data_IF_576041587764
#
_entry.id   IF_576041587764
#
_cell.length_a   1.000
_cell.length_b   1.000
_cell.length_c   1.000
_cell.angle_alpha   90.00
_cell.angle_beta   90.00
_cell.angle_gamma   90.00
#
_symmetry.space_group_name_H-M   'P 1'
#
loop_
_entity.id
_entity.type
_entity.pdbx_description
1 polymer ?
#
# COMPACT_ATOMS: atom_id res chain seq x y z
N UNK A 1 -11.33 9.53 -13.90
CA UNK A 1 -10.79 10.41 -12.94
C UNK A 1 -9.22 9.75 -13.23
N UNK A 2 -8.18 11.46 -13.47
CA UNK A 2 -7.21 11.04 -13.60
C UNK A 2 -6.38 10.71 -12.58
N UNK A 3 -5.42 9.64 -12.73
CA UNK A 3 -5.09 9.25 -11.17
C UNK A 3 -3.33 9.64 -11.18
N UNK A 4 -3.37 11.17 -11.32
CA UNK A 4 -2.36 11.45 -11.17
C UNK A 4 -1.40 11.97 -10.11
N UNK A 5 0.09 11.44 -9.88
CA UNK A 5 0.79 12.08 -8.89
C UNK A 5 0.60 13.35 -8.79
N UNK A 6 0.50 14.50 -7.80
CA UNK A 6 0.39 14.09 -6.22
C UNK A 6 -1.12 14.11 -5.98
N UNK A 7 -2.18 13.86 -6.28
CA UNK A 7 -3.53 13.63 -5.40
C UNK A 7 -3.74 11.95 -5.42
N UNK A 8 -3.22 11.18 -5.46
CA UNK A 8 -3.12 10.07 -5.41
C UNK A 8 -2.18 9.51 -3.41
N UNK A 9 -1.02 10.64 -3.66
CA UNK A 9 -0.11 10.29 -2.48
C UNK A 9 -1.09 10.68 -1.09
N UNK A 10 -1.99 12.61 -1.60
CA UNK A 10 -3.02 12.61 -0.69
C UNK A 10 -4.10 12.13 0.01
N UNK A 11 -4.54 11.04 -1.16
CA UNK A 11 -5.45 10.32 -0.81
C UNK A 11 -5.33 8.76 -0.17
N UNK A 12 -3.98 8.34 -0.53
CA UNK A 12 -3.21 6.87 -0.19
C UNK A 12 -2.95 7.30 2.00
N UNK A 13 -1.95 8.72 2.18
CA UNK A 13 -1.18 8.73 2.90
C UNK A 13 -2.31 8.70 4.45
N UNK A 14 -3.33 9.30 4.53
CA UNK A 14 -4.51 9.41 5.58
C UNK A 14 -4.20 7.84 5.96
N UNK A 15 -4.90 7.31 4.63
CA UNK A 15 -5.32 6.00 5.05
C UNK A 15 -3.67 4.91 5.81
N UNK A 16 -2.57 5.16 5.06
CA UNK A 16 -1.75 4.29 5.67
C UNK A 16 -1.45 4.79 7.39
N UNK A 17 -1.41 6.83 7.72
CA UNK A 17 -1.65 7.08 8.67
C UNK A 17 -2.51 6.07 9.73
N UNK A 18 -3.77 6.10 9.00
CA UNK A 18 -4.45 4.96 10.59
C UNK A 18 -4.67 4.05 10.37
N UNK A 19 -3.98 3.07 9.30
CA UNK A 19 -3.87 2.13 9.48
C UNK A 19 -2.38 1.20 10.46
N UNK A 20 -1.17 2.26 10.28
CA UNK A 20 -0.59 2.83 11.20
C UNK A 20 -0.50 2.73 13.04
N UNK A 21 -1.53 3.68 12.57
CA UNK A 21 -2.20 4.30 14.28
C UNK A 21 -2.89 3.08 14.79
N UNK A 22 -3.70 2.15 14.00
CA UNK A 22 -4.37 1.07 14.04
C UNK A 22 -4.47 0.03 14.62
N UNK A 23 -2.68 -0.08 14.18
CA UNK A 23 -2.01 -1.48 13.99
C UNK A 23 -0.85 -1.24 14.93
N UNK A 24 -0.78 -0.11 15.25
CA UNK A 24 0.49 0.17 16.12
C UNK A 24 0.28 1.23 17.88
N UNK A 25 -0.03 0.33 18.65
CA UNK A 25 -0.15 1.04 19.69
C UNK A 25 1.40 2.07 19.69
N UNK A 26 0.79 3.19 20.82
CA UNK A 26 2.19 4.32 21.17
C UNK A 26 3.69 3.20 21.93
N UNK A 27 3.10 2.57 21.73
CA UNK A 27 4.51 1.67 22.12
C UNK A 27 5.03 0.00 21.76
N UNK A 28 4.56 0.06 20.31
CA UNK A 28 4.97 -1.30 19.48
C UNK A 28 5.99 -0.71 18.87
N UNK A 29 7.48 -0.55 19.20
CA UNK A 29 8.47 -0.74 18.54
C UNK A 29 8.47 -1.55 17.11
N UNK A 30 8.94 -1.13 16.12
CA UNK A 30 8.74 -1.59 14.30
C UNK A 30 9.69 -2.75 14.88
N UNK A 31 10.49 -3.18 15.51
CA UNK A 31 10.77 -4.55 15.53
C UNK A 31 10.22 -5.68 15.72
N UNK A 32 8.79 -5.20 16.43
CA UNK A 32 7.46 -6.16 16.47
C UNK A 32 6.71 -6.38 15.48
N UNK A 33 7.07 -5.92 14.04
CA UNK A 33 6.34 -6.11 13.29
C UNK A 33 6.23 -7.33 12.65
N UNK A 34 5.51 -8.17 12.88
CA UNK A 34 5.76 -9.06 11.37
C UNK A 34 5.57 -8.73 10.10
N UNK A 35 6.20 -10.01 9.03
CA UNK A 35 5.78 -9.77 8.14
C UNK A 35 4.28 -9.66 7.19
N UNK A 36 3.34 -10.88 7.89
CA UNK A 36 2.06 -10.94 7.93
C UNK A 36 0.92 -10.01 8.58
N UNK A 37 1.62 -9.10 9.53
CA UNK A 37 1.21 -8.16 10.00
C UNK A 37 1.14 -6.68 9.06
N UNK A 38 2.49 -6.60 7.96
CA UNK A 38 2.93 -5.93 7.26
C UNK A 38 1.78 -6.44 6.12
N UNK A 39 1.76 -7.65 5.55
CA UNK A 39 0.99 -8.33 4.32
C UNK A 39 -0.27 -7.37 4.40
N UNK A 40 -0.90 -7.64 5.57
CA UNK A 40 -2.29 -7.23 6.61
C UNK A 40 -2.94 -5.94 6.53
N UNK A 41 -1.82 -5.21 6.36
CA UNK A 41 -2.01 -3.49 6.51
C UNK A 41 -2.27 -2.86 5.33
N UNK A 42 -0.97 -3.36 4.51
CA UNK A 42 -1.13 -3.26 2.99
C UNK A 42 -2.25 -3.76 2.13
N UNK A 43 -2.89 -4.92 2.61
CA UNK A 43 -4.18 -5.28 1.85
C UNK A 43 -5.21 -4.43 2.55
N UNK A 44 -5.75 -4.35 3.64
CA UNK A 44 -6.05 -3.77 4.50
C UNK A 44 -6.58 -1.92 3.70
N UNK A 45 -5.36 -1.35 3.87
CA UNK A 45 -5.46 -0.17 2.90
C UNK A 45 -5.93 -0.54 1.27
N UNK A 46 -5.62 -1.01 0.50
CA UNK A 46 -5.61 -1.46 -0.54
C UNK A 46 -7.13 -1.63 -0.88
N UNK A 47 -7.69 -3.00 0.12
CA UNK A 47 -9.56 -3.21 0.25
C UNK A 47 -10.05 -1.72 -0.15
N UNK A 48 -9.60 -0.38 1.10
CA UNK A 48 -10.25 0.67 1.44
C UNK A 48 -10.04 2.03 0.44
N UNK A 49 -9.17 1.62 -0.98
CA UNK A 49 -9.02 2.09 -2.03
C UNK A 49 -9.60 1.73 -3.14
N UNK A 50 -9.70 0.24 -3.22
CA UNK A 50 -11.07 -0.34 -4.45
C UNK A 50 -11.77 -0.06 -4.07
N UNK A 51 -12.58 0.03 -2.74
CA UNK A 51 -13.81 0.77 -2.06
C UNK A 51 -13.87 1.71 -2.76
N UNK A 52 -13.36 2.88 -2.49
CA UNK A 52 -13.46 4.13 -2.54
C UNK A 52 -13.36 4.40 -4.39
N UNK A 53 -12.34 3.43 -4.74
CA UNK A 53 -11.88 3.32 -6.55
C UNK A 53 -11.96 1.79 -6.93
N UNK A 54 -13.11 1.47 -8.01
CA UNK A 54 -12.85 0.58 -8.14
C UNK A 54 -12.35 0.38 -9.54
N UNK A 55 -11.73 1.07 -10.22
CA UNK A 55 -10.89 1.56 -10.78
C UNK A 55 -9.41 1.18 -11.41
N UNK A 56 -9.22 1.02 -9.92
CA UNK A 56 -8.19 0.06 -9.27
C UNK A 56 -7.85 -1.26 -9.72
N UNK A 57 -8.76 -2.02 -9.25
CA UNK A 57 -9.39 -3.17 -9.38
C UNK A 57 -9.80 -3.40 -11.00
N UNK A 58 -10.45 -2.66 -11.41
CA UNK A 58 -11.08 -2.95 -13.09
C UNK A 58 -9.68 -2.68 -14.11
N UNK A 59 -8.39 -2.94 -14.03
CA UNK A 59 -7.68 -2.77 -15.14
C UNK A 59 -8.20 -3.62 -16.10
N UNK A 60 -8.54 -2.77 -17.08
CA UNK A 60 -8.55 -3.41 -18.56
C UNK A 60 -7.33 -4.48 -18.49
N UNK A 61 -6.53 -3.98 -18.44
CA UNK A 61 -4.93 -4.27 -19.16
C UNK A 61 -4.83 -5.64 -17.68
N UNK A 62 -5.07 -5.81 -16.88
CA UNK A 62 -5.28 -6.72 -15.45
C UNK A 62 -5.88 -7.64 -15.77
N UNK A 63 -7.11 -7.49 -15.80
CA UNK A 63 -7.94 -8.79 -16.58
C UNK A 63 -8.07 -9.96 -17.70
N UNK A 64 -7.28 -8.94 -18.70
CA UNK A 64 -6.98 -9.80 -19.73
C UNK A 64 -5.77 -10.78 -19.70
N UNK A 65 -5.22 -10.28 -18.44
CA UNK A 65 -4.25 -11.44 -18.67
C UNK A 65 -4.37 -12.21 -17.43
N UNK A 66 -5.86 -12.35 -16.55
CA UNK A 66 -5.54 -13.58 -15.87
C UNK A 66 -5.89 -15.09 -16.63
N UNK A 67 -6.26 -15.07 -17.69
CA UNK A 67 -6.27 -16.11 -18.40
C UNK A 67 -4.29 -16.56 -18.55
N UNK A 68 -4.95 -18.43 -18.24
CA UNK A 68 -3.19 -18.77 -18.65
C UNK A 68 -2.38 -18.43 -19.49
N UNK A 69 -1.59 -17.85 -18.72
CA UNK A 69 0.01 -17.94 -19.63
C UNK A 69 1.14 -16.63 -19.40
N UNK A 70 1.83 -16.87 -18.92
CA UNK A 70 2.91 -15.79 -18.53
C UNK A 70 2.98 -14.77 -17.28
N UNK A 71 3.64 -15.14 -16.17
CA UNK A 71 3.58 -14.40 -15.25
C UNK A 71 4.91 -13.47 -15.34
N UNK A 72 6.31 -14.12 -15.74
CA UNK A 72 7.41 -13.91 -15.62
C UNK A 72 7.91 -12.47 -16.58
N UNK A 73 7.35 -12.24 -17.86
CA UNK A 73 7.77 -10.98 -18.75
C UNK A 73 6.52 -10.34 -19.03
N UNK A 74 6.31 -9.39 -17.83
CA UNK A 74 5.11 -7.69 -18.14
C UNK A 74 5.84 -6.92 -17.96
N UNK A 75 6.05 -6.26 -19.06
CA UNK A 75 6.48 -4.61 -19.33
C UNK A 75 5.33 -3.44 -18.29
N UNK A 76 4.38 -4.00 -18.40
CA UNK A 76 2.91 -3.11 -17.67
C UNK A 76 2.75 -3.45 -16.19
N UNK A 77 3.27 -2.37 -15.20
CA UNK A 77 2.56 -3.08 -14.06
C UNK A 77 1.21 -2.57 -13.71
N UNK A 78 -0.02 -4.00 -13.74
CA UNK A 78 -1.11 -3.41 -13.53
C UNK A 78 -1.41 -2.13 -12.66
N UNK A 79 -2.51 -1.74 -12.54
CA UNK A 79 -2.88 -0.77 -11.58
C UNK A 79 -3.27 -1.18 -9.99
N UNK A 80 -3.89 -2.02 -9.92
CA UNK A 80 -3.54 -3.16 -8.52
C UNK A 80 -2.15 -3.11 -7.98
N UNK A 81 -1.24 -3.63 -8.75
CA UNK A 81 0.62 -3.62 -8.29
C UNK A 81 1.02 -2.74 -8.30
N UNK A 82 0.65 -1.50 -8.60
CA UNK A 82 1.45 -0.17 -8.40
C UNK A 82 1.08 0.30 -7.16
N UNK A 83 -0.51 0.25 -7.12
CA UNK A 83 -1.02 0.75 -6.01
C UNK A 83 -0.85 0.16 -4.25
N UNK A 84 -0.71 -1.35 -4.78
CA UNK A 84 0.10 -1.83 -3.68
C UNK A 84 1.14 -1.75 -3.12
N UNK A 85 2.21 -1.45 -4.46
CA UNK A 85 3.68 -1.45 -4.25
C UNK A 85 3.62 0.48 -3.69
N UNK A 86 2.93 1.01 -4.39
CA UNK A 86 3.06 2.56 -3.49
C UNK A 86 2.47 2.88 -1.90
N UNK A 87 1.55 1.73 -1.52
CA UNK A 87 1.17 1.71 -0.08
C UNK A 87 1.81 1.33 0.39
N UNK A 88 2.87 -0.05 0.13
CA UNK A 88 3.91 -0.50 0.62
C UNK A 88 5.28 0.28 1.04
N UNK A 89 5.57 1.21 0.35
CA UNK A 89 6.69 2.31 0.08
C UNK A 89 6.33 3.13 1.47
N UNK A 90 4.96 3.76 1.12
CA UNK A 90 4.67 4.46 2.04
C UNK A 90 4.94 3.95 3.24
N UNK A 91 3.99 2.61 3.71
CA UNK A 91 3.59 1.90 5.33
C UNK A 91 5.16 1.87 5.58
N UNK A 92 6.16 1.61 4.98
CA UNK A 92 7.64 1.08 5.30
C UNK A 92 8.22 2.74 5.73
N UNK A 93 7.82 3.85 4.92
CA UNK A 93 8.72 5.04 5.11
C UNK A 93 8.13 5.66 6.38
N UNK A 94 6.91 5.73 6.66
CA UNK A 94 6.12 6.02 8.10
C UNK A 94 6.56 5.24 9.26
N UNK A 95 7.20 3.93 9.27
CA UNK A 95 7.25 3.30 10.26
C UNK A 95 8.83 3.36 10.35
N UNK A 96 9.93 3.58 9.05
CA UNK A 96 11.57 4.37 9.44
C UNK A 96 10.54 5.89 10.06
N UNK A 97 10.62 6.13 10.10
CA UNK A 97 9.58 7.99 10.51
C UNK A 97 9.81 7.83 11.96
N UNK A 98 8.65 6.67 11.95
CA UNK A 98 8.58 6.75 13.84
C UNK A 98 9.69 6.39 14.48
N UNK A 99 10.23 5.45 13.93
CA UNK A 99 11.59 4.44 14.79
C UNK A 99 12.67 5.68 14.69
N UNK A 100 12.75 6.42 13.97
CA UNK A 100 13.55 7.76 13.93
C UNK A 100 13.30 8.50 15.23
N UNK A 101 11.45 8.81 15.30
CA UNK A 101 11.45 9.83 16.28
C UNK A 101 11.57 9.23 18.02
N UNK A 102 11.72 7.58 18.07
CA UNK A 102 11.90 7.16 19.17
C UNK A 102 13.89 7.16 19.64
N UNK A 103 14.31 7.33 18.91
CA UNK A 103 16.04 7.79 18.91
C UNK A 103 16.08 9.02 19.07
N UNK A 104 15.72 10.28 20.12
CA UNK A 104 16.31 11.45 20.26
C UNK A 104 18.02 11.35 20.34
N UNK A 105 18.38 11.64 19.26
CA UNK A 105 19.84 12.47 19.70
C UNK A 105 20.65 13.47 20.75
#
# INVERSE_FOLDING_TARGET
>A
MHYDYPELYYRIYPKVISAVNEHLDDNCSMEKITREQMEKMVDDIYIKMVHEYPEIHEDPYERKYRGRVRAEQRPFFGRSRITRDLITILLISELFRRNRSFFPL
#
